data_IF_247509639450
#
_entry.id   IF_247509639450
#
_cell.length_a   1.000
_cell.length_b   1.000
_cell.length_c   1.000
_cell.angle_alpha   90.00
_cell.angle_beta   90.00
_cell.angle_gamma   90.00
#
_symmetry.space_group_name_H-M   'P 1'
#
loop_
_entity.id
_entity.type
_entity.pdbx_description
1 polymer ?
#
# COMPACT_ATOMS: atom_id res chain seq x y z
N UNK A 1 28.96 -19.60 -8.59
CA UNK A 1 29.02 -18.17 -8.76
C UNK A 1 27.66 -17.32 -8.41
N UNK A 2 26.54 -17.27 -9.01
CA UNK A 2 25.26 -17.01 -8.33
C UNK A 2 24.86 -16.87 -7.11
N UNK A 3 25.20 -18.14 -6.15
CA UNK A 3 25.42 -18.26 -4.82
C UNK A 3 26.19 -17.26 -3.91
N UNK A 4 27.19 -17.09 -4.47
CA UNK A 4 28.04 -15.88 -3.80
C UNK A 4 27.87 -14.46 -4.54
N UNK A 5 27.32 -14.46 -5.38
CA UNK A 5 27.03 -13.06 -5.88
C UNK A 5 25.68 -12.50 -4.70
N UNK A 6 24.70 -13.99 -4.40
CA UNK A 6 23.42 -13.73 -3.37
C UNK A 6 24.11 -13.35 -2.12
N UNK A 7 25.14 -14.02 -1.22
CA UNK A 7 25.78 -14.12 -0.14
C UNK A 7 26.78 -12.94 -0.44
N UNK A 8 27.48 -12.33 -1.13
CA UNK A 8 27.81 -11.28 -1.10
C UNK A 8 26.76 -10.16 -0.95
N UNK A 9 26.05 -10.09 -1.85
CA UNK A 9 24.90 -8.94 -1.46
C UNK A 9 24.18 -8.79 -0.35
N UNK A 10 24.09 -9.91 0.53
CA UNK A 10 22.82 -10.52 1.62
C UNK A 10 24.19 -9.87 2.77
N UNK A 11 25.55 -9.88 2.51
CA UNK A 11 26.49 -9.72 3.59
C UNK A 11 26.87 -8.32 3.27
N UNK A 12 26.98 -7.08 2.13
CA UNK A 12 26.99 -6.24 2.10
C UNK A 12 25.45 -5.77 2.29
N UNK A 13 24.36 -6.30 2.21
CA UNK A 13 22.81 -5.63 2.57
C UNK A 13 22.78 -5.63 4.40
N UNK A 14 23.41 -6.70 5.06
CA UNK A 14 23.21 -6.37 6.67
C UNK A 14 24.51 -5.87 6.96
N UNK A 15 26.20 -5.17 6.45
CA UNK A 15 26.60 -4.77 6.82
C UNK A 15 26.37 -2.90 6.24
N UNK A 16 25.02 -2.97 5.25
CA UNK A 16 25.13 -1.81 5.05
C UNK A 16 23.67 -1.21 5.92
N UNK A 17 22.89 -1.80 6.07
CA UNK A 17 21.65 -1.67 6.85
C UNK A 17 22.39 -1.10 8.37
N UNK A 18 23.61 -1.86 8.95
CA UNK A 18 23.92 -1.68 9.91
C UNK A 18 24.67 -0.14 10.15
N UNK A 19 25.24 0.43 8.20
CA UNK A 19 25.77 1.39 8.09
C UNK A 19 24.91 2.15 7.36
N UNK A 20 23.74 2.30 8.05
CA UNK A 20 22.97 4.22 8.41
C UNK A 20 23.66 3.86 10.08
N UNK A 21 25.26 3.91 10.05
CA UNK A 21 25.84 3.94 10.75
C UNK A 21 26.33 5.72 11.40
N UNK A 22 25.81 5.94 12.73
CA UNK A 22 25.90 6.81 13.79
C UNK A 22 26.59 8.27 12.98
N UNK A 23 27.04 8.56 11.97
CA UNK A 23 27.66 10.16 11.22
C UNK A 23 26.17 10.70 10.67
N UNK A 24 25.02 10.14 10.26
CA UNK A 24 23.48 10.74 10.20
C UNK A 24 22.97 11.28 10.52
N UNK A 25 23.06 10.86 12.49
CA UNK A 25 22.50 11.18 13.34
C UNK A 25 22.46 12.45 13.66
N UNK A 26 23.18 12.86 13.80
CA UNK A 26 23.86 14.77 14.44
C UNK A 26 23.58 15.66 13.37
N UNK A 27 23.70 15.27 12.34
CA UNK A 27 23.06 16.35 11.16
C UNK A 27 21.81 16.03 10.88
N UNK A 28 21.37 15.01 10.88
CA UNK A 28 19.78 14.98 10.97
C UNK A 28 19.05 15.65 12.09
N UNK A 29 19.66 16.00 13.44
CA UNK A 29 19.55 16.33 14.50
C UNK A 29 19.53 17.57 14.21
N UNK A 30 20.38 18.08 13.97
CA UNK A 30 20.71 19.85 13.59
C UNK A 30 19.32 20.43 12.51
N UNK A 31 19.27 19.44 11.67
CA UNK A 31 18.36 19.65 10.33
C UNK A 31 16.54 19.53 11.26
N UNK A 32 16.90 18.49 11.84
CA UNK A 32 15.46 18.62 12.82
C UNK A 32 15.32 19.39 13.64
N UNK A 33 16.43 19.90 14.23
CA UNK A 33 16.26 21.00 15.67
C UNK A 33 16.10 22.51 15.00
N UNK A 34 16.40 22.51 13.64
CA UNK A 34 15.98 23.78 13.32
C UNK A 34 15.09 24.12 12.36
N UNK A 35 14.36 23.12 12.12
CA UNK A 35 13.16 22.59 11.73
C UNK A 35 11.59 23.58 12.35
N UNK A 36 10.37 24.22 11.31
CA UNK A 36 9.22 24.53 12.15
C UNK A 36 9.26 25.97 12.83
N UNK A 37 10.45 26.50 12.60
CA UNK A 37 10.64 28.21 13.04
C UNK A 37 11.26 28.40 14.30
N UNK A 38 10.97 27.37 15.33
CA UNK A 38 11.68 27.51 16.62
C UNK A 38 12.79 26.65 16.67
N UNK A 39 14.45 27.28 16.45
CA UNK A 39 15.33 26.23 16.73
C UNK A 39 16.02 25.85 18.47
N UNK A 40 15.92 24.49 18.46
CA UNK A 40 15.89 23.94 19.66
C UNK A 40 16.98 22.52 19.29
N UNK A 41 17.62 22.30 19.99
CA UNK A 41 18.22 20.71 19.90
C UNK A 41 17.70 19.71 20.79
N UNK A 42 17.89 18.59 19.85
CA UNK A 42 17.26 17.30 19.76
C UNK A 42 17.87 16.77 21.34
N UNK A 43 16.62 16.48 21.91
CA UNK A 43 16.77 15.81 23.70
C UNK A 43 16.32 14.45 23.25
N UNK A 44 15.44 14.10 22.82
CA UNK A 44 15.31 12.69 22.41
C UNK A 44 14.76 12.14 21.24
N UNK A 45 15.17 10.60 20.80
CA UNK A 45 14.72 10.27 19.50
C UNK A 45 14.04 8.96 19.26
N UNK A 46 12.85 8.27 19.40
CA UNK A 46 12.62 7.34 19.34
C UNK A 46 11.97 7.02 18.29
N UNK A 47 12.37 5.62 17.78
CA UNK A 47 12.09 5.19 16.21
C UNK A 47 10.83 4.56 16.41
N UNK A 48 9.59 5.37 15.02
CA UNK A 48 8.23 5.06 14.63
C UNK A 48 8.41 4.01 13.40
N UNK A 49 8.45 2.54 14.18
CA UNK A 49 8.68 2.06 12.97
C UNK A 49 7.54 1.91 11.97
N UNK A 50 8.08 1.98 10.98
CA UNK A 50 7.11 1.59 8.78
C UNK A 50 7.99 0.89 8.36
N UNK A 51 7.30 -0.17 7.61
CA UNK A 51 7.45 -1.02 6.61
C UNK A 51 8.74 -0.32 5.51
N UNK A 52 8.52 0.92 4.74
CA UNK A 52 9.34 1.05 3.14
C UNK A 52 9.94 2.17 4.23
N UNK A 53 9.90 3.26 5.37
CA UNK A 53 10.65 4.50 5.82
C UNK A 53 10.75 4.13 7.49
N UNK A 54 11.98 4.50 7.96
CA UNK A 54 12.24 4.49 9.04
C UNK A 54 11.82 6.02 9.34
N UNK A 55 10.61 5.89 10.24
CA UNK A 55 10.36 7.11 11.00
C UNK A 55 10.76 7.51 11.62
N UNK A 56 10.92 8.49 12.32
CA UNK A 56 11.58 9.06 13.98
C UNK A 56 11.13 9.94 15.10
N UNK A 57 10.54 9.79 15.69
CA UNK A 57 9.91 10.97 16.57
C UNK A 57 11.00 11.64 17.26
N UNK A 58 11.15 12.96 16.95
CA UNK A 58 12.40 13.76 17.95
C UNK A 58 11.42 14.82 18.48
N UNK A 59 11.42 15.08 20.02
CA UNK A 59 11.68 15.49 20.50
C UNK A 59 12.68 16.81 20.94
N UNK A 60 12.43 18.61 20.49
CA UNK A 60 13.23 19.31 20.96
C UNK A 60 13.42 19.48 22.28
N UNK A 61 14.61 20.38 22.69
CA UNK A 61 14.46 21.06 24.01
C UNK A 61 13.54 21.62 24.60
N UNK A 62 12.52 22.68 23.63
CA UNK A 62 11.65 23.59 24.12
C UNK A 62 10.52 22.40 24.09
N UNK A 63 10.26 20.98 24.57
CA UNK A 63 9.12 20.40 24.14
C UNK A 63 8.67 20.08 23.15
N UNK A 64 8.88 20.89 22.09
CA UNK A 64 8.06 20.26 20.48
C UNK A 64 8.61 18.99 20.03
N UNK A 65 7.96 18.48 19.00
CA UNK A 65 8.31 17.28 18.63
C UNK A 65 7.61 17.24 16.89
N UNK A 66 8.74 16.28 15.91
CA UNK A 66 9.05 16.38 14.92
C UNK A 66 9.02 15.05 14.46
N UNK A 67 8.28 14.62 13.44
CA UNK A 67 8.57 13.56 12.55
C UNK A 67 10.23 13.62 11.51
N UNK A 68 10.72 12.96 11.69
CA UNK A 68 11.82 12.54 10.56
C UNK A 68 11.95 11.01 9.26
N UNK A 69 11.55 11.29 8.59
CA UNK A 69 11.40 10.14 7.55
C UNK A 69 12.46 9.73 6.97
N UNK A 70 12.91 8.49 6.80
CA UNK A 70 13.98 8.62 5.72
C UNK A 70 13.22 7.32 5.16
N UNK A 71 13.08 7.28 3.91
CA UNK A 71 12.91 6.23 2.96
C UNK A 71 14.15 4.97 2.95
N UNK A 72 13.78 3.60 3.27
CA UNK A 72 14.59 2.33 2.36
C UNK A 72 14.63 2.35 1.51
N UNK A 73 15.83 1.83 0.94
CA UNK A 73 16.41 1.54 -0.52
C UNK A 73 14.94 1.10 -1.77
N UNK A 74 14.28 0.22 -0.44
CA UNK A 74 13.48 -0.30 -1.24
C UNK A 74 12.06 0.39 -1.88
N UNK A 75 11.25 1.27 -0.94
CA UNK A 75 10.82 2.60 -0.98
C UNK A 75 10.17 2.39 -2.26
N UNK A 76 11.08 2.84 -3.27
CA UNK A 76 10.59 2.92 -4.86
C UNK A 76 12.09 3.42 -5.40
N UNK A 77 11.75 4.11 -6.37
CA UNK A 77 13.15 4.47 -7.02
C UNK A 77 13.32 6.21 -5.99
N UNK A 78 14.95 5.92 -6.12
CA UNK A 78 15.55 7.22 -5.39
C UNK A 78 15.20 8.32 -6.11
N UNK A 79 15.15 9.41 -4.99
CA UNK A 79 15.03 10.88 -5.32
C UNK A 79 13.33 11.26 -5.85
N UNK A 80 12.88 10.18 -6.35
CA UNK A 80 11.58 10.14 -6.82
C UNK A 80 9.94 9.52 -5.53
N UNK A 81 10.60 8.29 -4.77
CA UNK A 81 9.92 8.83 -3.81
C UNK A 81 9.31 9.89 -2.48
N UNK A 82 10.76 10.45 -2.44
CA UNK A 82 10.94 11.87 -1.28
C UNK A 82 10.32 13.26 -1.96
N UNK A 83 10.43 12.98 -3.12
CA UNK A 83 10.46 14.32 -3.86
C UNK A 83 8.20 14.10 -4.27
N UNK A 84 8.19 13.22 -4.50
CA UNK A 84 6.70 12.67 -4.78
C UNK A 84 5.67 12.99 -3.28
N UNK A 85 6.38 12.81 -2.20
CA UNK A 85 5.40 12.60 -1.17
C UNK A 85 5.19 13.80 -0.81
N UNK A 86 6.52 14.64 -0.89
CA UNK A 86 6.65 16.01 0.00
C UNK A 86 5.74 16.98 -1.30
N UNK A 87 5.74 16.51 -2.59
CA UNK A 87 4.36 17.28 -3.49
C UNK A 87 2.44 16.99 -3.25
N UNK A 88 3.17 15.82 -2.95
CA UNK A 88 1.37 15.39 -2.30
C UNK A 88 1.03 15.78 -1.13
N UNK A 89 1.75 15.59 0.00
CA UNK A 89 1.03 16.41 0.88
C UNK A 89 1.09 17.98 0.86
N UNK A 90 2.37 18.82 -0.03
CA UNK A 90 1.92 20.53 0.03
C UNK A 90 0.40 20.82 -0.83
N UNK A 91 0.15 19.43 -1.87
CA UNK A 91 -0.86 19.81 -2.76
C UNK A 91 -2.49 19.49 -2.24
N UNK A 92 -2.34 18.19 -1.07
CA UNK A 92 -3.33 18.07 -0.74
C UNK A 92 -3.70 19.10 0.65
N UNK A 93 -2.89 19.63 1.07
CA UNK A 93 -2.63 20.61 1.96
C UNK A 93 -3.21 22.13 1.49
N UNK A 94 -3.30 22.37 0.69
CA UNK A 94 -3.10 23.62 -0.47
C UNK A 94 -4.67 23.71 -0.87
N UNK A 95 -4.99 22.61 -1.95
CA UNK A 95 -6.20 22.21 -2.17
C UNK A 95 -7.39 21.71 -2.21
N UNK A 96 -7.58 21.18 -0.85
CA UNK A 96 -8.58 20.13 -0.10
C UNK A 96 -8.25 20.41 1.67
N UNK A 97 -9.50 20.30 1.91
CA UNK A 97 -9.63 20.45 3.30
C UNK A 97 -9.03 19.26 4.09
N UNK A 98 -8.72 18.14 3.57
CA UNK A 98 -7.94 17.41 4.17
C UNK A 98 -6.38 17.13 5.29
N UNK A 99 -6.92 17.26 6.74
CA UNK A 99 -5.62 17.26 7.50
C UNK A 99 -4.74 16.30 7.16
N UNK A 100 -3.23 16.96 6.85
CA UNK A 100 -1.99 16.27 6.32
C UNK A 100 -1.31 16.87 6.78
N UNK A 101 0.15 16.38 7.32
CA UNK A 101 1.19 16.86 8.09
C UNK A 101 2.03 18.16 7.10
N UNK A 102 2.04 18.67 7.63
CA UNK A 102 3.13 20.11 7.46
C UNK A 102 4.85 19.56 7.04
N UNK A 103 5.07 20.02 6.10
CA UNK A 103 6.55 19.56 5.36
C UNK A 103 7.56 20.78 6.27
N UNK A 104 8.31 20.36 6.70
CA UNK A 104 9.60 22.05 7.65
C UNK A 104 10.57 21.83 6.83
N UNK A 105 11.12 20.89 6.66
CA UNK A 105 12.58 20.48 5.87
C UNK A 105 12.42 19.16 5.13
N UNK A 106 13.30 19.10 3.85
CA UNK A 106 12.99 17.86 3.44
C UNK A 106 14.61 17.63 2.68
N UNK A 107 15.31 16.66 1.80
CA UNK A 107 15.82 16.43 0.75
C UNK A 107 15.87 15.03 0.40
N UNK A 108 15.29 15.26 -1.29
CA UNK A 108 15.43 13.96 -1.75
C UNK A 108 16.83 13.58 -2.65
N UNK A 109 17.83 14.71 -2.37
CA UNK A 109 19.14 14.01 -3.23
C UNK A 109 20.18 13.62 -1.70
N UNK A 110 20.70 12.30 -1.79
CA UNK A 110 21.93 11.78 -0.84
C UNK A 110 22.79 12.57 -0.59
N UNK A 111 23.58 13.69 -1.51
CA UNK A 111 24.49 14.44 -1.48
C UNK A 111 24.44 15.36 -0.39
N UNK A 112 22.94 15.84 0.31
CA UNK A 112 23.20 16.83 1.12
C UNK A 112 23.91 16.37 2.35
N UNK A 113 23.91 17.20 2.95
CA UNK A 113 24.63 17.24 4.74
C UNK A 113 24.17 15.38 5.48
N UNK A 114 23.34 15.23 5.50
CA UNK A 114 22.92 14.15 6.08
C UNK A 114 23.32 12.83 5.52
N UNK A 115 23.62 12.96 4.18
CA UNK A 115 24.32 11.56 3.50
C UNK A 115 23.19 10.64 3.11
N UNK A 116 21.82 11.27 3.09
CA UNK A 116 20.45 10.68 2.91
C UNK A 116 19.00 11.13 2.79
N UNK A 117 18.46 10.93 1.99
CA UNK A 117 17.07 11.32 2.01
C UNK A 117 16.68 11.27 3.02
N UNK A 118 15.40 12.44 3.19
CA UNK A 118 15.09 12.87 4.50
C UNK A 118 13.68 13.65 4.24
N UNK A 119 12.90 13.19 4.99
CA UNK A 119 11.01 14.49 5.32
C UNK A 119 11.33 14.48 6.69
N UNK A 120 11.41 16.10 7.33
CA UNK A 120 11.39 16.62 8.28
C UNK A 120 9.95 16.74 8.40
N UNK A 121 8.75 16.91 9.46
CA UNK A 121 7.41 17.04 8.84
C UNK A 121 6.46 16.81 10.24
N UNK A 122 6.00 17.80 10.60
CA UNK A 122 4.58 17.91 11.77
C UNK A 122 4.35 16.18 12.04
N UNK A 123 4.52 16.61 13.61
CA UNK A 123 4.20 15.47 14.72
C UNK A 123 2.08 15.82 14.94
N UNK A 124 2.03 15.14 13.86
CA UNK A 124 0.17 14.89 13.90
C UNK A 124 -0.76 14.95 15.44
N UNK A 125 -1.20 15.18 16.32
CA UNK A 125 -1.95 15.18 17.80
C UNK A 125 -2.93 13.74 17.56
N UNK A 126 -3.12 13.08 18.39
CA UNK A 126 -4.29 11.81 17.90
C UNK A 126 -3.14 10.41 17.79
N UNK A 127 -3.89 9.28 17.85
CA UNK A 127 -4.12 8.04 18.27
C UNK A 127 -4.29 7.72 16.72
N UNK A 128 -4.02 6.06 16.66
CA UNK A 128 -3.72 5.49 15.03
C UNK A 128 -4.69 4.89 15.05
N UNK A 129 -5.93 4.78 14.17
CA UNK A 129 -7.13 4.19 14.15
C UNK A 129 -7.24 2.61 14.56
N UNK A 130 -6.27 1.87 13.87
CA UNK A 130 -6.67 0.73 14.79
C UNK A 130 -6.39 0.23 16.05
N UNK A 131 -5.65 1.07 17.07
CA UNK A 131 -5.53 1.60 18.26
C UNK A 131 -6.86 1.32 19.27
N UNK A 132 -7.81 2.17 17.77
CA UNK A 132 -8.81 2.47 18.83
C UNK A 132 -10.19 1.68 18.46
N UNK A 133 -10.12 1.19 17.01
CA UNK A 133 -11.10 0.81 16.49
C UNK A 133 -12.05 -0.17 17.07
N UNK A 134 -11.11 -1.00 17.75
CA UNK A 134 -12.09 -2.37 18.31
C UNK A 134 -12.58 -2.19 19.85
N UNK A 135 -12.37 -0.52 20.35
CA UNK A 135 -12.95 0.43 21.74
C UNK A 135 -13.96 0.85 21.07
N UNK A 136 -14.19 1.27 19.84
CA UNK A 136 -15.05 2.01 19.88
C UNK A 136 -16.71 1.39 19.74
N UNK A 137 -17.58 2.72 20.56
CA UNK A 137 -18.86 2.23 19.92
C UNK A 137 -18.88 2.16 18.47
N UNK A 138 -20.35 1.56 17.93
CA UNK A 138 -21.20 1.50 17.10
C UNK A 138 -21.13 2.90 16.25
N UNK A 139 -21.75 3.39 16.99
CA UNK A 139 -22.37 4.93 16.55
C UNK A 139 -21.02 5.72 16.35
N UNK A 140 -20.17 5.86 17.16
CA UNK A 140 -18.46 6.70 16.64
C UNK A 140 -18.32 5.97 15.17
N UNK A 141 -18.38 4.64 15.04
CA UNK A 141 -17.50 3.98 13.84
C UNK A 141 -18.35 4.29 12.67
N UNK A 142 -19.93 4.54 12.72
CA UNK A 142 -20.47 4.96 12.13
C UNK A 142 -20.65 6.42 11.20
N UNK A 143 -20.05 7.34 12.67
CA UNK A 143 -19.77 9.02 12.29
C UNK A 143 -18.26 8.77 11.45
N UNK A 144 -17.10 7.75 11.93
CA UNK A 144 -16.53 8.08 11.58
C UNK A 144 -16.24 7.38 9.91
N UNK A 145 -16.79 6.79 9.46
CA UNK A 145 -17.43 5.84 8.32
C UNK A 145 -18.00 7.18 7.53
N UNK A 146 -18.73 8.29 7.67
CA UNK A 146 -19.55 9.07 7.18
C UNK A 146 -18.31 10.25 6.81
N UNK A 147 -17.60 10.90 7.97
CA UNK A 147 -16.61 11.74 8.20
C UNK A 147 -15.18 10.68 6.73
N UNK A 148 -14.83 9.98 6.80
CA UNK A 148 -14.00 9.28 5.92
C UNK A 148 -14.64 9.28 4.46
N UNK A 149 -15.62 8.82 4.30
CA UNK A 149 -16.38 9.14 2.62
C UNK A 149 -16.24 10.12 2.01
N UNK A 150 -16.27 11.09 3.26
CA UNK A 150 -16.30 12.61 2.67
C UNK A 150 -15.17 13.00 2.21
N UNK A 151 -13.88 12.83 2.61
CA UNK A 151 -12.71 12.92 2.73
C UNK A 151 -12.46 12.43 1.02
N UNK A 152 -12.16 11.04 1.10
CA UNK A 152 -12.35 10.30 -0.13
C UNK A 152 -13.26 10.92 -0.93
N UNK A 153 -14.04 11.51 -1.12
CA UNK A 153 -15.23 12.58 -2.11
C UNK A 153 -14.39 13.44 -2.57
N UNK A 154 -13.65 14.35 -1.55
CA UNK A 154 -12.89 15.46 -1.87
C UNK A 154 -11.90 15.33 -2.86
N UNK A 155 -11.16 13.91 -2.66
CA UNK A 155 -9.81 13.45 -3.41
C UNK A 155 -10.09 13.09 -4.65
N UNK A 156 -11.23 12.08 -4.51
CA UNK A 156 -11.73 11.39 -6.29
C UNK A 156 -12.77 12.94 -6.74
N UNK A 157 -13.07 13.66 -6.30
CA UNK A 157 -13.34 14.98 -7.14
C UNK A 157 -12.25 15.79 -7.98
N UNK A 158 -10.86 15.70 -7.68
CA UNK A 158 -9.84 16.38 -8.17
C UNK A 158 -9.28 15.50 -9.73
N UNK A 159 -9.68 16.16 -10.61
CA UNK A 159 -8.54 16.37 -12.08
C UNK A 159 -7.65 16.25 -12.26
N UNK A 160 -6.92 15.62 -12.79
CA UNK A 160 -5.75 15.62 -12.75
C UNK A 160 -5.24 15.45 -14.64
N UNK A 161 -4.33 16.27 -15.25
CA UNK A 161 -4.27 16.22 -16.72
C UNK A 161 -3.12 14.86 -17.07
N UNK A 162 -2.93 14.15 -16.14
CA UNK A 162 -1.81 12.75 -16.75
C UNK A 162 -1.99 12.07 -15.42
N UNK A 163 -1.45 10.59 -15.90
CA UNK A 163 -1.13 9.89 -14.93
C UNK A 163 0.21 10.07 -14.70
N UNK A 164 0.69 9.71 -13.23
CA UNK A 164 1.97 9.96 -12.70
C UNK A 164 2.34 10.65 -11.24
N UNK A 165 3.53 10.85 -11.08
CA UNK A 165 4.05 10.98 -9.55
C UNK A 165 3.71 12.74 -9.29
N UNK A 166 3.08 13.22 -8.03
CA UNK A 166 2.85 14.78 -7.92
C UNK A 166 4.09 15.27 -7.42
N UNK A 167 4.96 16.38 -8.00
CA UNK A 167 5.74 16.73 -7.79
C UNK A 167 6.06 18.59 -7.59
N UNK A 168 6.97 18.81 -6.53
CA UNK A 168 6.94 20.61 -7.10
C UNK A 168 8.14 20.34 -8.31
N UNK A 169 7.16 21.64 -8.89
CA UNK A 169 8.09 21.78 -10.03
C UNK A 169 9.85 22.40 -10.40
N UNK A 170 10.20 23.01 -9.36
CA UNK A 170 11.64 23.20 -8.82
C UNK A 170 12.56 22.46 -9.14
N UNK A 171 11.88 21.58 -8.22
CA UNK A 171 12.69 19.74 -7.83
C UNK A 171 12.72 19.03 -8.69
N UNK A 172 12.08 19.01 -10.15
CA UNK A 172 12.44 17.93 -10.96
C UNK A 172 12.42 18.54 -12.32
N UNK A 173 13.10 19.61 -12.10
CA UNK A 173 13.54 20.52 -13.54
C UNK A 173 14.32 19.55 -14.60
N UNK A 174 14.61 18.65 -13.88
CA UNK A 174 15.47 17.66 -15.04
C UNK A 174 14.46 16.48 -15.60
N UNK A 175 13.58 16.05 -14.78
CA UNK A 175 12.67 15.16 -15.34
C UNK A 175 11.26 15.48 -16.37
N UNK A 176 11.07 14.79 -17.03
CA UNK A 176 9.92 15.54 -18.37
C UNK A 176 8.67 15.25 -17.43
N UNK A 177 8.08 16.33 -17.32
CA UNK A 177 6.51 16.59 -16.00
C UNK A 177 5.65 17.35 -17.18
N UNK A 178 4.56 17.24 -16.70
CA UNK A 178 3.58 17.80 -17.14
C UNK A 178 2.81 19.04 -16.19
N UNK A 179 2.83 20.04 -16.50
CA UNK A 179 2.55 21.57 -15.37
C UNK A 179 1.14 21.08 -14.67
N UNK A 180 0.74 20.98 -13.68
CA UNK A 180 -0.65 21.23 -13.30
C UNK A 180 -0.75 22.59 -12.56
N UNK A 181 -0.03 23.58 -11.88
CA UNK A 181 -0.67 24.80 -11.64
C UNK A 181 0.82 25.34 -11.06
N UNK A 182 1.74 25.88 -11.93
CA UNK A 182 2.90 26.52 -11.68
C UNK A 182 3.68 26.66 -10.24
N UNK A 183 3.54 25.71 -9.74
CA UNK A 183 4.38 25.23 -8.22
C UNK A 183 4.27 23.58 -8.30
N UNK A 184 3.19 23.25 -9.05
CA UNK A 184 3.15 21.51 -8.91
C UNK A 184 3.11 21.07 -10.20
N UNK A 185 3.95 19.67 -10.45
CA UNK A 185 3.70 19.43 -12.08
C UNK A 185 3.25 17.35 -11.45
N UNK A 186 3.09 17.00 -12.94
CA UNK A 186 3.07 15.67 -12.91
C UNK A 186 4.05 14.85 -13.44
N UNK A 187 4.91 13.83 -12.90
CA UNK A 187 6.16 13.53 -13.37
C UNK A 187 6.20 11.98 -13.85
N UNK A 188 6.93 11.60 -13.29
CA UNK A 188 7.08 10.00 -13.17
C UNK A 188 6.00 9.28 -12.29
N UNK A 189 5.80 8.25 -12.84
CA UNK A 189 5.05 7.11 -11.09
C UNK A 189 6.37 6.82 -10.07
N UNK A 190 6.52 7.25 -8.59
CA UNK A 190 7.22 6.97 -7.88
C UNK A 190 6.81 5.31 -7.13
N UNK A 191 5.95 4.59 -7.68
CA UNK A 191 5.57 3.65 -7.04
C UNK A 191 6.54 2.44 -7.98
N UNK A 192 6.74 1.32 -7.38
CA UNK A 192 7.57 0.22 -7.42
C UNK A 192 7.33 -0.27 -8.90
N UNK A 193 6.13 -0.61 -8.76
CA UNK A 193 5.31 -1.41 -10.28
C UNK A 193 5.73 -0.33 -11.42
N UNK A 194 5.86 0.68 -11.24
CA UNK A 194 6.50 1.72 -12.66
C UNK A 194 7.70 2.08 -12.84
N UNK A 195 9.06 1.53 -12.24
CA UNK A 195 10.34 1.80 -11.91
C UNK A 195 10.48 0.72 -13.42
N UNK A 196 10.68 2.09 -14.29
CA UNK A 196 11.42 1.02 -15.26
C UNK A 196 12.73 1.76 -15.10
N UNK A 197 13.89 1.20 -15.86
CA UNK A 197 15.01 2.34 -16.69
C UNK A 197 14.62 2.92 -17.40
N UNK A 198 14.97 4.16 -17.16
CA UNK A 198 14.69 5.77 -17.70
C UNK A 198 14.51 5.36 -19.43
N UNK A 199 12.79 5.37 -19.89
CA UNK A 199 12.37 5.10 -21.08
C UNK A 199 10.87 5.00 -21.08
N UNK A 200 10.00 5.34 -20.03
CA UNK A 200 8.25 5.26 -20.07
C UNK A 200 7.98 6.69 -21.11
N UNK A 201 7.72 6.81 -22.05
CA UNK A 201 7.42 8.00 -23.10
C UNK A 201 6.31 8.09 -22.21
N UNK A 202 5.66 9.88 -21.70
CA UNK A 202 4.66 10.20 -21.76
C UNK A 202 3.97 10.22 -23.50
N UNK A 203 3.19 8.90 -23.09
CA UNK A 203 1.96 9.35 -24.68
C UNK A 203 1.46 10.52 -24.47
N UNK A 204 1.71 11.49 -25.46
CA UNK A 204 1.32 12.93 -26.00
C UNK A 204 0.39 12.66 -26.92
N UNK A 205 -0.63 12.16 -27.06
CA UNK A 205 -1.38 11.90 -27.71
C UNK A 205 -3.45 11.60 -27.28
N UNK A 206 -3.82 13.06 -27.44
CA UNK A 206 -5.23 13.13 -27.92
C UNK A 206 -6.32 12.98 -26.23
N UNK A 207 -7.34 14.06 -26.88
CA UNK A 207 -8.53 14.15 -26.18
C UNK A 207 -8.61 14.10 -24.75
N UNK A 208 -9.35 15.12 -23.86
CA UNK A 208 -10.37 14.71 -22.72
C UNK A 208 -10.70 13.67 -21.78
N UNK A 209 -9.53 12.83 -21.74
CA UNK A 209 -9.48 11.99 -21.09
C UNK A 209 -9.22 12.64 -19.38
N UNK A 210 -10.32 11.62 -18.74
CA UNK A 210 -10.39 12.15 -16.96
C UNK A 210 -9.16 11.10 -16.86
N UNK A 211 -8.15 11.55 -16.15
CA UNK A 211 -6.51 10.71 -15.88
C UNK A 211 -6.99 10.66 -14.26
N UNK A 212 -8.03 10.33 -14.00
CA UNK A 212 -8.78 9.83 -12.46
C UNK A 212 -8.02 10.73 -11.12
N UNK A 213 -8.28 10.55 -10.04
CA UNK A 213 -7.77 10.98 -8.83
C UNK A 213 -6.40 10.46 -8.39
N UNK A 214 -5.74 11.40 -7.37
CA UNK A 214 -4.60 10.41 -6.81
C UNK A 214 -4.65 9.32 -6.45
N UNK A 215 -3.98 8.47 -6.41
CA UNK A 215 -3.78 7.23 -5.85
C UNK A 215 -3.63 7.65 -4.77
N UNK A 216 -5.14 6.37 -3.85
CA UNK A 216 -4.73 6.05 -2.07
C UNK A 216 -3.94 4.46 -2.29
N UNK A 217 -2.90 4.45 -1.85
CA UNK A 217 -2.61 3.24 -1.57
C UNK A 217 -3.29 2.89 -0.33
N UNK A 218 -4.73 2.06 -0.39
CA UNK A 218 -5.11 1.80 0.72
C UNK A 218 -4.44 0.71 1.07
N UNK A 219 -3.69 0.96 2.03
CA UNK A 219 -2.92 -0.14 3.16
C UNK A 219 -3.38 0.78 4.26
N UNK A 220 -3.96 0.07 5.47
CA UNK A 220 -3.97 0.48 6.38
C UNK A 220 -3.11 1.47 7.30
N UNK A 221 -3.02 2.40 7.75
CA UNK A 221 -3.33 2.17 9.42
C UNK A 221 -2.85 4.00 9.60
N UNK A 222 -3.49 5.09 8.98
CA UNK A 222 -2.74 6.35 9.27
C UNK A 222 -4.01 7.52 9.47
N UNK A 223 -5.09 7.21 9.73
CA UNK A 223 -6.21 7.76 10.46
C UNK A 223 -5.65 8.28 11.53
N UNK A 224 -4.90 9.86 12.20
CA UNK A 224 -5.18 9.56 13.43
C UNK A 224 -6.39 10.26 14.06
N UNK A 225 -6.94 9.75 15.09
CA UNK A 225 -8.32 10.35 15.82
C UNK A 225 -7.97 10.83 17.18
N UNK A 226 -8.15 12.11 16.72
CA UNK A 226 -8.65 13.02 18.32
C UNK A 226 -9.17 11.93 19.47
N UNK A 227 -8.89 12.99 20.87
CA UNK A 227 -9.62 12.36 21.66
C UNK A 227 -11.01 11.82 22.01
N UNK A 228 -11.96 12.89 20.78
CA UNK A 228 -13.22 12.95 20.30
C UNK A 228 -13.81 12.01 19.32
N UNK A 229 -12.74 11.12 18.76
CA UNK A 229 -12.70 10.01 17.80
C UNK A 229 -13.57 10.64 16.16
N UNK A 230 -12.46 11.91 16.30
CA UNK A 230 -12.46 12.73 15.29
C UNK A 230 -11.43 12.54 13.85
N UNK A 231 -11.89 12.31 12.63
CA UNK A 231 -10.08 12.44 12.04
C UNK A 231 -9.34 13.67 11.93
N UNK A 232 -7.88 13.46 12.40
CA UNK A 232 -7.43 14.86 12.51
C UNK A 232 -6.25 15.02 11.71
N UNK A 233 -5.92 13.81 10.81
CA UNK A 233 -4.87 13.77 10.07
C UNK A 233 -5.04 12.39 9.20
N UNK A 234 -4.84 12.82 7.71
CA UNK A 234 -4.45 11.26 7.16
C UNK A 234 -2.70 11.67 7.24
N UNK A 235 -2.21 10.30 7.28
CA UNK A 235 -0.40 10.35 7.38
C UNK A 235 -0.21 9.21 6.17
N UNK A 236 1.30 8.84 6.26
CA UNK A 236 1.90 8.32 5.11
C UNK A 236 1.33 8.59 3.60
N UNK A 237 1.47 9.63 2.94
CA UNK A 237 1.21 10.05 2.21
C UNK A 237 2.66 9.44 0.15
N UNK A 238 3.22 8.29 1.27
CA UNK A 238 3.86 7.42 0.44
C UNK A 238 3.92 6.86 -0.68
N UNK A 239 4.53 7.02 -1.76
CA UNK A 239 4.43 6.33 -3.45
C UNK A 239 2.88 6.39 -3.60
N UNK A 240 2.12 7.33 -3.29
CA UNK A 240 0.81 8.02 -4.26
C UNK A 240 1.25 8.22 -5.78
N UNK A 241 0.54 8.27 -6.30
CA UNK A 241 0.56 8.64 -8.05
C UNK A 241 -0.91 8.63 -8.74
N UNK A 242 -0.98 9.86 -9.66
CA UNK A 242 -2.07 9.74 -10.00
C UNK A 242 -2.61 8.60 -11.32
N UNK A 243 -3.19 7.78 -11.17
CA UNK A 243 -4.12 7.00 -11.76
C UNK A 243 -5.39 6.72 -12.01
N UNK A 244 -5.81 5.74 -13.00
CA UNK A 244 -7.29 5.70 -13.19
C UNK A 244 -8.33 5.22 -11.95
N UNK A 245 -8.96 6.04 -11.41
CA UNK A 245 -9.76 5.30 -10.15
C UNK A 245 -10.19 4.09 -9.96
N UNK A 246 -10.23 3.39 -10.93
CA UNK A 246 -10.77 1.78 -11.15
C UNK A 246 -9.22 1.29 -10.78
N UNK A 247 -8.38 1.81 -10.79
CA UNK A 247 -7.41 0.76 -10.17
C UNK A 247 -7.27 1.13 -8.17
N UNK A 248 -7.85 2.08 -7.93
CA UNK A 248 -7.15 3.15 -6.34
C UNK A 248 -8.53 2.40 -5.81
N UNK A 249 -9.66 3.05 -6.43
CA UNK A 249 -11.06 2.78 -5.22
C UNK A 249 -11.70 1.11 -4.95
N UNK A 250 -10.83 1.13 -3.46
CA UNK A 250 -11.15 0.18 -3.33
C UNK A 250 -12.00 0.26 -1.75
N UNK A 251 -12.35 -0.98 -1.24
CA UNK A 251 -12.56 -1.20 0.44
C UNK A 251 -11.57 -1.04 1.30
N UNK A 252 -11.62 0.55 2.49
CA UNK A 252 -10.52 0.24 3.09
C UNK A 252 -10.64 -1.00 4.47
N UNK A 253 -9.29 -1.41 4.47
CA UNK A 253 -9.60 -2.75 5.32
C UNK A 253 -9.99 -3.17 6.28
N UNK A 254 -9.91 -2.11 7.55
CA UNK A 254 -11.07 -1.99 8.29
C UNK A 254 -12.36 -2.26 8.35
N UNK A 255 -12.60 -2.33 6.83
CA UNK A 255 -13.96 -2.15 6.71
C UNK A 255 -14.41 -3.05 5.27
N UNK A 256 -13.35 -3.80 5.32
CA UNK A 256 -13.54 -4.54 3.86
C UNK A 256 -14.78 -5.87 4.22
N UNK A 257 -15.20 -6.07 3.52
CA UNK A 257 -16.69 -6.96 3.43
C UNK A 257 -16.63 -8.48 3.74
N UNK A 258 -17.34 -9.15 4.91
CA UNK A 258 -16.58 -10.78 4.72
C UNK A 258 -17.43 -11.30 3.08
N UNK A 259 -16.40 -12.68 3.27
CA UNK A 259 -16.61 -13.58 2.21
C UNK A 259 -18.40 -13.69 1.58
N UNK A 260 -19.49 -13.64 2.67
CA UNK A 260 -20.67 -14.09 2.34
C UNK A 260 -21.66 -12.48 1.95
N UNK A 261 -20.63 -11.31 1.86
CA UNK A 261 -21.65 -10.13 1.77
C UNK A 261 -22.15 -9.82 1.07
N UNK A 262 -23.33 -9.12 0.93
CA UNK A 262 -24.61 -8.97 -0.15
C UNK A 262 -24.05 -7.52 -0.74
N UNK A 263 -23.98 -6.91 -2.03
CA UNK A 263 -23.53 -5.65 -2.21
C UNK A 263 -25.51 -5.32 -2.56
N UNK A 264 -25.24 -3.80 -2.60
CA UNK A 264 -26.85 -3.14 -2.61
C UNK A 264 -27.48 -2.79 -1.64
N UNK A 265 -28.64 -2.20 -1.50
CA UNK A 265 -29.34 -1.77 -0.75
C UNK A 265 -30.23 -3.47 -0.04
N UNK A 266 -29.17 -3.98 0.97
CA UNK A 266 -29.96 -5.00 1.26
C UNK A 266 -29.55 -4.89 3.11
N UNK A 267 -30.36 -5.52 3.69
CA UNK A 267 -30.10 -5.74 5.06
C UNK A 267 -29.07 -6.29 5.94
N UNK A 268 -28.24 -6.26 6.59
CA UNK A 268 -27.28 -7.78 6.80
C UNK A 268 -28.03 -8.44 8.46
N UNK A 269 -28.74 -9.51 7.74
CA UNK A 269 -28.87 -10.52 8.89
C UNK A 269 -27.65 -11.36 9.41
N UNK A 270 -28.34 -11.72 10.14
CA UNK A 270 -27.96 -12.91 11.44
C UNK A 270 -28.33 -14.53 10.56
N UNK A 271 -27.34 -15.33 10.81
CA UNK A 271 -27.72 -16.45 9.85
C UNK A 271 -28.80 -17.28 10.11
N UNK A 272 -29.93 -17.91 9.51
CA UNK A 272 -30.94 -18.33 10.21
C UNK A 272 -30.92 -19.48 11.11
N UNK A 273 -29.92 -20.31 11.25
CA UNK A 273 -29.70 -21.29 12.31
C UNK A 273 -28.87 -20.50 13.91
N UNK A 274 -28.97 -19.46 13.82
CA UNK A 274 -28.06 -18.58 14.96
C UNK A 274 -28.32 -18.96 16.11
N UNK A 275 -29.97 -19.44 16.35
CA UNK A 275 -29.76 -19.96 17.90
C UNK A 275 -29.14 -21.37 18.09
N UNK A 276 -28.87 -22.37 16.64
CA UNK A 276 -28.41 -23.32 17.07
C UNK A 276 -27.51 -23.71 17.19
N UNK A 277 -26.41 -22.30 16.82
CA UNK A 277 -25.20 -22.54 16.88
C UNK A 277 -24.48 -22.61 18.75
N UNK A 278 -23.59 -22.88 18.50
CA UNK A 278 -22.46 -23.10 20.18
C UNK A 278 -22.46 -21.39 20.43
N UNK A 279 -21.78 -21.65 21.38
CA UNK A 279 -21.28 -19.75 22.30
C UNK A 279 -20.00 -19.25 21.39
N UNK A 280 -18.75 -20.39 20.51
CA UNK A 280 -18.05 -19.62 19.35
C UNK A 280 -18.75 -19.47 18.05
N UNK A 281 -20.01 -20.10 17.25
CA UNK A 281 -20.25 -19.85 16.48
C UNK A 281 -21.75 -18.76 16.48
N UNK A 282 -21.83 -18.62 17.51
CA UNK A 282 -22.85 -17.37 17.76
C UNK A 282 -21.91 -16.05 18.18
N UNK A 283 -20.64 -15.82 18.43
CA UNK A 283 -19.69 -15.00 18.70
C UNK A 283 -19.25 -14.53 17.47
N UNK A 284 -18.61 -15.66 16.54
CA UNK A 284 -18.41 -15.74 15.32
C UNK A 284 -19.02 -14.90 14.46
N UNK A 285 -20.41 -15.61 14.47
CA UNK A 285 -21.86 -14.77 13.26
C UNK A 285 -22.17 -13.38 13.79
N UNK A 286 -22.02 -13.29 15.05
CA UNK A 286 -22.24 -11.47 15.47
C UNK A 286 -20.56 -10.72 15.21
N UNK A 287 -19.92 -11.15 14.79
CA UNK A 287 -18.56 -10.50 14.78
C UNK A 287 -18.79 -10.53 12.77
N UNK A 288 -18.94 -11.06 12.20
CA UNK A 288 -19.60 -11.07 10.99
C UNK A 288 -20.28 -10.25 10.02
N UNK A 289 -21.58 -10.74 11.56
CA UNK A 289 -22.53 -9.61 11.20
C UNK A 289 -22.66 -8.55 11.68
N UNK A 290 -21.62 -8.01 12.54
CA UNK A 290 -21.24 -6.48 13.11
C UNK A 290 -20.22 -5.94 11.75
N UNK A 291 -19.51 -6.82 11.31
CA UNK A 291 -18.42 -6.38 10.47
C UNK A 291 -19.69 -6.03 8.73
N UNK A 292 -20.43 -6.79 8.50
CA UNK A 292 -21.10 -6.81 7.54
C UNK A 292 -22.35 -5.38 7.64
N UNK A 293 -22.35 -4.84 8.78
CA UNK A 293 -22.78 -3.86 8.94
C UNK A 293 -22.12 -2.61 8.90
N UNK A 294 -21.08 -2.53 9.09
CA UNK A 294 -20.14 -1.53 8.56
C UNK A 294 -19.78 -1.71 7.79
N UNK A 295 -19.56 -2.33 7.10
CA UNK A 295 -19.14 -2.41 5.19
C UNK A 295 -20.63 -1.77 4.62
N UNK A 296 -21.89 -2.21 5.04
CA UNK A 296 -22.87 -1.65 4.55
C UNK A 296 -23.08 -0.17 4.68
N UNK A 297 -22.78 0.37 5.90
CA UNK A 297 -22.61 1.37 6.21
C UNK A 297 -21.52 2.33 5.27
N UNK A 298 -20.52 1.78 5.08
CA UNK A 298 -19.35 2.51 3.91
C UNK A 298 -20.02 2.41 2.45
N UNK A 299 -20.63 1.41 2.39
CA UNK A 299 -21.04 1.21 1.12
C UNK A 299 -22.26 2.12 0.58
N UNK A 300 -22.99 2.31 1.60
CA UNK A 300 -23.78 3.51 1.38
C UNK A 300 -23.87 4.51 1.23
N UNK A 301 -22.98 4.79 2.57
CA UNK A 301 -22.11 6.63 2.21
C UNK A 301 -21.67 6.67 1.25
N UNK A 302 -20.76 5.93 0.61
CA UNK A 302 -19.80 5.82 -0.55
C UNK A 302 -20.63 6.25 -1.76
N UNK A 303 -21.86 5.44 -1.98
CA UNK A 303 -22.78 5.87 -3.02
C UNK A 303 -23.41 7.23 -2.86
N UNK A 304 -23.49 7.62 -1.51
CA UNK A 304 -24.04 8.94 -1.66
C UNK A 304 -23.19 10.00 -1.63
N UNK A 305 -21.50 9.87 -1.26
CA UNK A 305 -21.25 11.14 -0.93
C UNK A 305 -20.16 10.82 -2.72
N UNK A 306 -19.93 9.86 -2.83
CA UNK A 306 -18.93 9.75 -4.40
C UNK A 306 -19.62 8.23 -5.36
N UNK A 307 -20.73 8.51 -5.61
CA UNK A 307 -20.76 7.23 -6.57
C UNK A 307 -19.95 6.97 -7.56
N UNK A 308 -18.89 7.94 -8.38
CA UNK A 308 -18.10 7.45 -9.34
C UNK A 308 -17.51 6.86 -9.08
N UNK A 309 -16.44 6.42 -7.77
CA UNK A 309 -15.73 5.89 -6.67
C UNK A 309 -16.22 4.09 -6.28
N UNK A 310 -18.26 4.62 -5.83
CA UNK A 310 -18.49 3.58 -6.04
C UNK A 310 -18.26 2.60 -7.15
N UNK A 311 -18.91 2.99 -8.23
CA UNK A 311 -18.80 2.76 -9.47
C UNK A 311 -17.38 1.70 -9.73
N UNK A 312 -16.22 2.43 -9.38
CA UNK A 312 -15.40 2.04 -9.62
C UNK A 312 -14.78 0.72 -9.00
N UNK A 313 -15.23 0.87 -7.78
CA UNK A 313 -14.98 -0.22 -6.95
C UNK A 313 -15.51 -1.48 -7.12
N UNK A 314 -16.68 -1.19 -8.19
CA UNK A 314 -17.81 -2.61 -8.70
C UNK A 314 -17.49 -2.49 -10.04
N UNK A 315 -16.01 -2.44 -10.63
CA UNK A 315 -15.87 -2.87 -12.25
C UNK A 315 -15.14 -4.50 -11.88
N UNK A 316 -15.60 -5.28 -13.05
CA UNK A 316 -15.28 -6.20 -12.90
C UNK A 316 -13.52 -6.68 -12.80
N UNK A 317 -13.28 -7.41 -11.74
CA UNK A 317 -12.24 -6.71 -10.62
C UNK A 317 -10.85 -7.40 -12.33
N UNK A 318 -11.33 -8.52 -13.22
CA UNK A 318 -10.05 -8.87 -14.04
C UNK A 318 -9.40 -7.42 -14.79
N UNK A 319 -10.05 -6.63 -14.79
CA UNK A 319 -9.82 -4.90 -15.32
C UNK A 319 -8.79 -4.62 -14.50
N UNK A 320 -8.95 -4.18 -13.16
CA UNK A 320 -7.45 -4.04 -12.83
C UNK A 320 -6.43 -5.17 -12.21
N UNK A 321 -6.80 -6.35 -12.37
CA UNK A 321 -5.88 -7.46 -11.88
C UNK A 321 -4.83 -7.37 -13.42
N UNK A 322 -5.97 -7.05 -14.71
CA UNK A 322 -4.87 -6.70 -16.10
C UNK A 322 -3.38 -5.70 -15.72
N UNK A 323 -3.88 -4.70 -15.11
CA UNK A 323 -2.86 -3.67 -15.04
C UNK A 323 -2.11 -4.10 -13.93
N UNK A 324 -2.55 -5.10 -12.63
CA UNK A 324 -1.91 -4.77 -11.31
C UNK A 324 -1.01 -6.32 -11.86
N UNK A 325 -0.87 -7.05 -12.70
CA UNK A 325 -0.24 -8.27 -13.23
C UNK A 325 0.89 -8.27 -14.31
N UNK A 326 0.26 -7.04 -15.02
CA UNK A 326 1.43 -6.40 -16.01
C UNK A 326 2.16 -5.65 -15.11
N UNK A 327 2.07 -4.86 -13.97
CA UNK A 327 3.43 -4.41 -13.48
C UNK A 327 4.39 -5.65 -12.64
N UNK A 328 3.19 -7.09 -11.86
CA UNK A 328 4.39 -7.67 -11.70
C UNK A 328 5.05 -8.81 -12.17
N UNK A 329 4.94 -8.75 -13.58
CA UNK A 329 5.54 -10.12 -14.46
C UNK A 329 6.74 -10.10 -14.45
N UNK A 330 7.94 -8.93 -13.79
CA UNK A 330 9.14 -9.07 -13.74
C UNK A 330 9.30 -9.73 -12.77
N UNK A 331 8.53 -9.91 -11.51
CA UNK A 331 8.92 -10.48 -10.03
C UNK A 331 8.35 -11.75 -9.70
N UNK A 332 6.79 -12.34 -10.18
CA UNK A 332 6.06 -13.54 -10.59
C UNK A 332 5.45 -13.67 -11.78
N UNK A 333 6.51 -13.53 -13.09
CA UNK A 333 6.41 -14.36 -14.21
C UNK A 333 4.97 -14.20 -14.89
N UNK A 334 4.91 -14.69 -15.78
CA UNK A 334 3.82 -14.15 -17.06
C UNK A 334 2.53 -14.94 -16.96
N UNK A 335 2.39 -15.63 -15.96
CA UNK A 335 1.44 -16.76 -15.79
C UNK A 335 0.36 -16.12 -15.42
N UNK A 336 -0.02 -15.23 -14.43
CA UNK A 336 -1.25 -14.55 -13.72
C UNK A 336 -1.49 -13.89 -14.80
N UNK A 337 -0.85 -12.78 -15.46
CA UNK A 337 -1.22 -11.97 -16.43
C UNK A 337 -1.98 -12.44 -17.54
N UNK A 338 -1.54 -14.11 -17.91
CA UNK A 338 -1.81 -14.93 -19.23
C UNK A 338 -3.41 -15.20 -18.65
N UNK A 339 -3.63 -15.54 -17.40
CA UNK A 339 -5.15 -15.78 -16.72
C UNK A 339 -5.98 -14.58 -16.80
N UNK A 340 -5.25 -13.76 -16.52
CA UNK A 340 -6.37 -12.65 -17.03
C UNK A 340 -6.61 -12.37 -18.46
N UNK A 341 -5.55 -12.45 -19.41
CA UNK A 341 -6.20 -11.98 -20.65
C UNK A 341 -7.17 -13.32 -20.87
N UNK A 342 -6.99 -14.37 -20.69
CA UNK A 342 -7.51 -15.71 -20.96
C UNK A 342 -8.83 -15.42 -20.47
N UNK A 343 -9.40 -14.91 -19.45
CA UNK A 343 -10.46 -14.58 -18.32
C UNK A 343 -11.26 -13.00 -19.56
N UNK A 344 -10.17 -11.87 -20.28
CA UNK A 344 -11.08 -11.33 -20.88
C UNK A 344 -11.15 -11.58 -22.22
N UNK A 345 -10.73 -13.05 -22.86
CA UNK A 345 -10.68 -13.69 -24.24
C UNK A 345 -12.33 -14.34 -24.46
N UNK A 346 -12.11 -15.06 -23.05
CA UNK A 346 -13.52 -16.18 -23.00
C UNK A 346 -14.75 -15.09 -22.33
N UNK A 347 -14.85 -13.93 -21.37
CA UNK A 347 -15.43 -12.90 -21.36
C UNK A 347 -15.79 -12.07 -22.14
N UNK A 348 -15.17 -11.96 -23.47
CA UNK A 348 -15.00 -10.59 -23.92
C UNK A 348 -16.79 -9.58 -24.53
N UNK A 349 -17.59 -10.80 -24.91
CA UNK A 349 -19.20 -9.83 -25.21
C UNK A 349 -19.71 -9.31 -23.29
N UNK A 350 -19.40 -10.22 -22.78
CA UNK A 350 -20.30 -10.30 -21.38
C UNK A 350 -19.75 -9.19 -20.69
N UNK A 351 -18.23 -8.84 -20.32
CA UNK A 351 -17.52 -7.62 -20.14
C UNK A 351 -18.02 -6.90 -20.61
N UNK A 352 -18.76 -6.33 -22.00
CA UNK A 352 -19.51 -5.29 -22.71
C UNK A 352 -18.61 -5.19 -23.87
N UNK A 353 -17.88 -5.37 -24.17
CA UNK A 353 -16.75 -5.25 -25.28
C UNK A 353 -17.88 -5.44 -26.39
N UNK A 354 -17.70 -4.50 -27.39
CA UNK A 354 -18.13 -4.55 -28.88
C UNK A 354 -16.83 -5.26 -29.78
N UNK A 355 -17.86 -5.94 -31.09
CA UNK A 355 -16.63 -6.46 -32.30
C UNK A 355 -16.09 -7.81 -31.49
N UNK A 356 -14.84 -8.41 -32.14
CA UNK A 356 -14.13 -9.30 -31.76
C UNK A 356 -13.37 -9.14 -30.60
N UNK A 357 -12.88 -9.76 -29.97
CA UNK A 357 -11.53 -9.68 -29.17
C UNK A 357 -10.45 -9.85 -29.88
N UNK A 358 -9.52 -8.62 -29.61
CA UNK A 358 -8.81 -8.80 -30.85
C UNK A 358 -6.87 -9.78 -30.88
N UNK A 359 -7.49 -10.35 -29.65
CA UNK A 359 -6.49 -11.32 -30.10
C UNK A 359 -7.73 -12.62 -29.17
N UNK A 360 -6.28 -14.21 -29.41
CA UNK A 360 -7.37 -15.24 -29.40
C UNK A 360 -6.19 -16.50 -28.51
N UNK A 361 -7.17 -17.50 -28.06
CA UNK A 361 -6.30 -18.82 -27.41
C UNK A 361 -7.14 -19.89 -27.97
N UNK A 362 -6.10 -20.68 -28.54
CA UNK A 362 -6.46 -22.07 -28.97
C UNK A 362 -6.71 -22.91 -27.46
N UNK A 363 -7.78 -24.24 -28.06
CA UNK A 363 -8.41 -24.98 -26.95
C UNK A 363 -6.87 -25.34 -26.12
N UNK A 364 -5.69 -25.75 -26.83
CA UNK A 364 -4.56 -26.43 -26.74
C UNK A 364 -3.68 -25.47 -25.78
N UNK A 365 -3.56 -24.30 -25.90
CA UNK A 365 -2.83 -23.11 -25.18
C UNK A 365 -3.63 -22.88 -23.95
N UNK A 366 -5.01 -22.90 -23.90
CA UNK A 366 -5.65 -22.89 -22.65
C UNK A 366 -5.49 -23.79 -21.79
N UNK A 367 -5.72 -25.25 -21.92
CA UNK A 367 -5.56 -26.53 -21.35
C UNK A 367 -3.86 -26.70 -20.92
N UNK A 368 -3.05 -25.95 -21.93
CA UNK A 368 -1.69 -25.72 -21.09
C UNK A 368 -1.64 -24.67 -20.11
N UNK A 369 -1.97 -23.78 -20.42
CA UNK A 369 -1.78 -22.97 -19.48
C UNK A 369 -2.74 -23.21 -18.22
N UNK A 370 -4.01 -23.70 -18.28
CA UNK A 370 -4.87 -24.25 -16.73
C UNK A 370 -3.46 -25.35 -16.36
N UNK A 371 -2.47 -25.95 -16.68
CA UNK A 371 -1.98 -26.61 -15.79
C UNK A 371 -0.89 -25.92 -15.27
N UNK A 372 -0.39 -24.71 -15.73
CA UNK A 372 0.13 -24.06 -15.77
C UNK A 372 0.18 -23.06 -14.11
N UNK A 373 -1.19 -22.72 -14.37
CA UNK A 373 -2.07 -21.94 -13.60
C UNK A 373 -2.06 -22.71 -12.02
N UNK A 374 -2.40 -23.71 -12.42
CA UNK A 374 -2.53 -24.47 -10.88
C UNK A 374 -0.99 -25.15 -10.55
N UNK A 375 -0.25 -24.95 -10.56
CA UNK A 375 1.01 -24.69 -10.29
C UNK A 375 1.58 -23.20 -9.82
N UNK A 376 1.30 -22.44 -10.40
CA UNK A 376 1.59 -21.29 -9.74
C UNK A 376 0.45 -20.46 -8.43
N UNK A 377 -0.66 -21.00 -8.44
CA UNK A 377 -1.41 -20.95 -7.56
C UNK A 377 -0.95 -21.90 -6.64
N UNK A 378 -0.71 -23.35 -6.61
CA UNK A 378 0.25 -23.61 -5.40
C UNK A 378 1.45 -23.53 -4.88
N UNK A 379 2.21 -22.64 -5.57
CA UNK A 379 3.25 -21.53 -5.65
C UNK A 379 3.06 -20.75 -4.66
N UNK A 380 2.03 -19.64 -4.77
CA UNK A 380 1.35 -18.35 -4.74
C UNK A 380 0.74 -18.73 -3.08
N UNK A 381 -0.23 -19.97 -2.86
CA UNK A 381 -0.64 -20.15 -1.24
C UNK A 381 0.19 -20.19 -0.55
N UNK A 382 1.56 -21.50 -1.02
CA UNK A 382 2.66 -21.29 0.05
C UNK A 382 2.93 -20.61 0.31
N UNK A 383 3.16 -19.46 -0.14
CA UNK A 383 3.78 -17.93 -0.54
C UNK A 383 2.83 -17.30 0.51
N UNK A 384 1.67 -16.99 0.78
CA UNK A 384 0.79 -16.53 1.35
C UNK A 384 0.82 -17.23 2.56
N UNK A 385 0.61 -18.44 2.75
CA UNK A 385 0.31 -19.03 4.05
C UNK A 385 1.85 -18.83 4.95
N UNK A 386 3.00 -18.91 4.57
CA UNK A 386 4.27 -18.55 4.87
C UNK A 386 4.26 -17.31 5.80
N UNK A 387 3.90 -16.03 5.32
CA UNK A 387 3.09 -14.78 5.49
C UNK A 387 2.63 -14.76 6.37
N UNK A 388 1.28 -15.07 6.43
CA UNK A 388 0.19 -15.49 7.60
C UNK A 388 0.83 -15.97 8.49
N UNK A 389 1.58 -17.26 8.43
CA UNK A 389 1.73 -17.93 9.85
C UNK A 389 3.12 -17.36 10.21
N UNK A 390 4.01 -16.70 9.52
CA UNK A 390 5.17 -15.99 10.44
C UNK A 390 4.63 -14.64 10.43
N UNK A 391 3.60 -13.56 10.40
CA UNK A 391 3.36 -12.49 10.60
C UNK A 391 4.51 -11.16 9.54
N UNK A 392 4.54 -11.61 8.88
CA UNK A 392 6.06 -11.22 7.71
C UNK A 392 5.61 -11.04 6.65
N UNK A 393 5.80 -9.81 5.45
CA UNK A 393 5.60 -9.63 4.12
C UNK A 393 6.46 -10.67 3.00
N UNK A 394 6.36 -10.75 2.01
CA UNK A 394 7.26 -11.54 0.92
C UNK A 394 8.85 -10.72 0.78
N UNK A 395 9.10 -9.74 1.50
CA UNK A 395 10.64 -9.48 1.94
C UNK A 395 11.00 -10.44 3.17
N UNK A 396 10.31 -10.71 3.94
CA UNK A 396 10.38 -11.60 5.29
C UNK A 396 10.57 -10.19 6.14
N UNK A 397 10.05 -9.14 6.28
CA UNK A 397 10.07 -8.17 7.56
C UNK A 397 8.75 -9.20 8.73
N UNK A 398 9.50 -8.37 9.72
CA UNK A 398 8.89 -8.97 11.10
C UNK A 398 8.89 -7.65 12.26
N UNK A 399 8.05 -7.11 12.55
CA UNK A 399 7.86 -6.24 13.52
C UNK A 399 8.28 -6.53 14.59
N UNK A 400 9.41 -5.44 14.96
CA UNK A 400 11.09 -5.42 16.10
C UNK A 400 10.43 -5.10 16.97
N UNK A 401 8.92 -5.61 17.49
CA UNK A 401 8.38 -6.03 19.00
C UNK A 401 8.77 -7.53 19.26
N UNK A 402 8.38 -7.97 17.80
CA UNK A 402 8.81 -9.90 17.79
C UNK A 402 9.84 -10.29 17.85
N UNK A 403 10.38 -11.42 18.64
CA UNK A 403 11.35 -11.85 18.35
C UNK A 403 11.98 -12.81 17.31
N UNK A 404 13.68 -12.45 16.57
CA UNK A 404 13.63 -12.54 15.41
C UNK A 404 14.34 -13.93 15.29
N UNK A 405 14.60 -14.47 16.75
CA UNK A 405 15.51 -15.68 16.81
C UNK A 405 14.21 -16.71 17.02
N UNK A 406 13.21 -16.19 18.03
CA UNK A 406 11.46 -16.97 17.56
C UNK A 406 11.32 -16.85 15.77
N UNK A 407 11.08 -15.85 15.76
CA UNK A 407 10.58 -16.20 14.06
C UNK A 407 11.70 -17.42 13.11
N UNK A 408 12.77 -16.65 13.58
CA UNK A 408 13.45 -17.99 12.67
C UNK A 408 13.29 -19.26 12.79
N UNK A 409 12.87 -19.70 13.92
CA UNK A 409 12.74 -21.61 14.78
C UNK A 409 11.21 -21.58 13.93
N UNK A 410 10.19 -20.70 14.10
CA UNK A 410 9.18 -20.84 13.95
C UNK A 410 8.93 -21.22 12.17
N UNK A 411 10.06 -20.26 11.53
CA UNK A 411 10.34 -20.23 9.87
C UNK A 411 10.66 -21.95 10.05
N UNK A 412 11.52 -22.33 10.72
CA UNK A 412 12.62 -23.45 10.10
C UNK A 412 11.18 -24.65 10.71
N UNK A 413 10.18 -24.50 11.55
CA UNK A 413 9.52 -25.51 11.93
C UNK A 413 8.28 -25.55 11.13
N UNK A 414 7.78 -24.44 10.48
CA UNK A 414 6.90 -24.74 9.44
C UNK A 414 7.79 -25.22 8.12
N UNK A 415 8.65 -24.88 7.55
CA UNK A 415 9.35 -25.63 6.53
C UNK A 415 9.26 -26.82 6.99
N UNK A 416 9.66 -27.50 8.00
CA UNK A 416 9.88 -28.98 8.15
C UNK A 416 8.59 -29.14 7.77
N UNK A 417 7.43 -28.80 8.58
CA UNK A 417 6.11 -29.73 8.62
C UNK A 417 5.82 -29.35 7.56
N UNK A 418 5.87 -28.43 6.40
CA UNK A 418 5.30 -28.21 5.13
C UNK A 418 6.11 -28.97 4.03
N UNK A 419 7.38 -29.32 4.37
CA UNK A 419 8.03 -30.55 3.32
C UNK A 419 7.28 -32.01 4.02
N UNK A 420 7.27 -32.04 5.22
CA UNK A 420 6.53 -33.48 5.66
C UNK A 420 5.22 -33.51 5.09
N UNK A 421 4.21 -32.26 4.91
CA UNK A 421 2.74 -32.36 4.70
C UNK A 421 3.09 -33.13 2.35
N UNK A 422 4.02 -32.43 2.37
CA UNK A 422 3.68 -32.77 1.13
C UNK A 422 4.32 -33.95 -0.11
N UNK A 423 5.37 -34.56 1.13
CA UNK A 423 5.82 -36.02 0.92
C UNK A 423 4.88 -37.14 0.81
N UNK A 424 5.18 -37.42 -0.80
CA UNK A 424 4.47 -38.17 -1.66
C UNK A 424 3.58 -37.79 -2.69
N UNK A 425 4.04 -36.03 -2.89
CA UNK A 425 3.43 -35.17 -4.53
C UNK A 425 4.54 -34.28 -4.78
N UNK A 426 5.57 -33.94 -3.40
CA UNK A 426 6.55 -33.34 -4.10
C UNK A 426 7.79 -34.13 -3.26
N UNK A 427 9.27 -34.19 -4.11
CA UNK A 427 10.53 -34.60 -3.16
C UNK A 427 10.94 -32.86 -2.28
N UNK A 428 11.43 -33.71 -1.27
CA UNK A 428 11.90 -32.25 0.10
C UNK A 428 12.70 -31.02 -1.08
N UNK A 429 13.31 -31.57 -1.79
CA UNK A 429 14.12 -30.37 -2.62
C UNK A 429 13.06 -29.60 -3.19
N UNK A 430 12.25 -30.19 -4.18
CA UNK A 430 11.10 -29.40 -4.79
C UNK A 430 9.93 -28.33 -3.73
N UNK A 431 9.86 -29.30 -2.58
CA UNK A 431 9.26 -28.97 -1.75
C UNK A 431 10.05 -27.29 -0.98
N UNK A 432 11.13 -27.36 -0.92
CA UNK A 432 11.70 -26.29 -0.75
C UNK A 432 11.67 -25.01 -1.49
N UNK A 433 12.27 -25.51 -2.58
CA UNK A 433 12.44 -24.65 -4.01
C UNK A 433 10.76 -23.74 -3.72
N UNK A 434 9.97 -24.04 -3.23
CA UNK A 434 8.28 -23.62 -3.31
C UNK A 434 8.39 -22.71 -1.99
N UNK A 435 8.76 -22.29 -0.88
CA UNK A 435 9.24 -21.92 0.68
C UNK A 435 10.08 -20.25 0.50
N UNK A 436 9.03 -19.22 0.35
CA UNK A 436 9.64 -17.92 0.62
C UNK A 436 11.09 -17.51 0.90
N UNK A 437 10.75 -18.40 2.31
CA UNK A 437 11.86 -18.06 3.42
C UNK A 437 12.90 -19.35 3.61
N UNK A 438 14.04 -18.95 3.16
CA UNK A 438 15.33 -19.70 3.37
C UNK A 438 15.58 -20.01 4.86
N UNK A 439 16.24 -20.84 5.16
CA UNK A 439 16.10 -21.70 6.86
C UNK A 439 17.30 -21.44 7.82
#
# INVERSE_FOLDING_TARGET
MLSLLRSSKRIQRTQQIAQISLLCRDTLCDVAASAGGDSSRIVTIEKLEGGFSKALLMKKGNGKEVIAKLPCRIAGPTSLTTACEVGVLEYVRKYTSIPAPRVFSWSSDDSNPVGAEYIIMEKVAGVPLFEQWGKMAEIEKLELIKNLTKLEAQLAAIRFPAYGGLYRQADVSSLQCQELNGSICIGPSCGRSFSTDSAAVLSTQSEKLDYGPLTFIWAIFLLRLARTQKIVSLIDFQSLSVLPLFLQAQWPVFLKPPQNYTKGLVQPKLPGDFDELDEEGKAAALQEWSQSKLAKAYEVATVLENGVAHNAMNIPRVFRELFIRCGEVSEVGVVPLRECLIEIFRNWSSLGFTGQCPYSFSNEEITTHEHQFAEYQAWDEVQQLAQECLDTDAEGWIAPQLDIEEKRRQNRELLSLYIKRMAGEKSPDEARAMWPFPG
#
